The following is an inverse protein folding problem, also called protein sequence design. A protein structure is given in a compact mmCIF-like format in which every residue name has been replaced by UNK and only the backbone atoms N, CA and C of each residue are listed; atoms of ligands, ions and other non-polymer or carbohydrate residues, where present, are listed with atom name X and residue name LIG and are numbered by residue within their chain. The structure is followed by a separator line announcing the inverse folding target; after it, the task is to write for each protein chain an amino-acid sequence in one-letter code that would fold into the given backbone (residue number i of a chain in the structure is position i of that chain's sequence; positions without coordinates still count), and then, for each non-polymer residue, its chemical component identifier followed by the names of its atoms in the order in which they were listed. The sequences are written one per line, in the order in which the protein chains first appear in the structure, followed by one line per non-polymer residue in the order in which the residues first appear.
data_IF_288787356315
#
_entry.id   IF_288787356315
#
_cell.length_a   1.000
_cell.length_b   1.000
_cell.length_c   1.000
_cell.angle_alpha   90.00
_cell.angle_beta   90.00
_cell.angle_gamma   90.00
#
_symmetry.space_group_name_H-M   'P 1'
#
loop_
_entity.id
_entity.type
_entity.pdbx_description
1 polymer ?
#
# COMPACT_ATOMS: atom_id res chain seq x y z
N UNK A 1 16.51 -11.82 23.53
CA UNK A 1 15.47 -10.67 23.08
C UNK A 1 14.73 -10.86 22.44
N UNK A 2 14.43 -11.60 21.05
CA UNK A 2 13.59 -11.67 20.44
C UNK A 2 12.46 -12.67 21.25
N UNK A 3 12.43 -13.25 22.84
CA UNK A 3 11.33 -13.82 23.45
C UNK A 3 10.32 -13.10 24.15
N UNK A 4 10.74 -11.54 23.76
CA UNK A 4 9.97 -10.71 24.56
C UNK A 4 8.92 -10.37 23.49
N UNK A 5 8.89 -10.14 22.10
CA UNK A 5 8.00 -10.16 21.31
C UNK A 5 6.76 -10.78 20.88
N UNK A 6 5.68 -10.08 21.48
CA UNK A 6 4.45 -11.05 21.31
C UNK A 6 4.33 -11.03 19.11
N UNK A 7 4.38 -11.91 18.60
CA UNK A 7 3.50 -11.99 17.46
C UNK A 7 2.44 -11.66 17.36
N UNK A 8 1.20 -11.64 18.17
CA UNK A 8 0.10 -10.60 18.01
C UNK A 8 0.24 -9.14 18.09
N UNK A 9 1.51 -8.59 19.11
CA UNK A 9 1.48 -7.17 19.26
C UNK A 9 2.20 -6.78 18.12
N UNK A 10 3.46 -7.38 17.73
CA UNK A 10 3.92 -6.71 16.33
C UNK A 10 3.18 -7.01 15.35
N UNK A 11 2.39 -8.02 15.02
CA UNK A 11 1.20 -7.97 13.77
C UNK A 11 0.25 -7.21 13.57
N UNK A 12 -0.14 -6.40 15.02
CA UNK A 12 -0.80 -5.56 15.31
C UNK A 12 -0.18 -3.68 14.85
N UNK A 13 0.75 -4.00 15.19
CA UNK A 13 1.83 -2.28 15.22
C UNK A 13 2.14 -2.50 13.74
N UNK A 14 2.33 -3.72 12.75
CA UNK A 14 1.87 -3.72 11.53
C UNK A 14 0.90 -3.52 10.71
N UNK A 15 0.45 -4.01 11.35
CA UNK A 15 -1.28 -2.93 10.72
C UNK A 15 -1.66 -1.54 10.85
N UNK A 16 -1.24 -1.28 11.70
CA UNK A 16 -1.12 0.34 12.13
C UNK A 16 -0.11 0.65 11.28
N UNK A 17 1.38 0.54 11.12
CA UNK A 17 2.45 1.27 9.88
C UNK A 17 1.86 0.91 8.74
N UNK A 18 1.25 -0.29 8.48
CA UNK A 18 0.82 -0.59 6.72
C UNK A 18 -0.56 0.15 6.70
N UNK A 19 -1.02 0.69 7.18
CA UNK A 19 -2.41 1.23 7.48
C UNK A 19 -1.76 2.94 6.68
N UNK A 20 -0.93 3.99 7.21
CA UNK A 20 -0.27 4.63 7.28
C UNK A 20 0.87 4.96 6.42
N UNK A 21 1.33 3.69 5.58
CA UNK A 21 2.11 3.73 4.43
C UNK A 21 1.49 3.80 3.27
N UNK A 22 0.08 3.45 3.33
CA UNK A 22 -1.19 3.16 2.11
C UNK A 22 -1.68 5.06 2.36
N UNK A 23 -2.16 5.28 3.62
CA UNK A 23 -2.35 6.79 3.65
C UNK A 23 -1.16 7.86 2.82
N UNK A 24 0.06 7.21 2.98
CA UNK A 24 1.22 8.36 2.80
C UNK A 24 1.43 8.01 0.97
N UNK A 25 0.86 6.91 0.55
CA UNK A 25 0.74 6.95 -0.67
C UNK A 25 -0.01 7.50 -1.48
N UNK A 26 -1.52 7.13 -0.66
CA UNK A 26 -2.70 8.57 -1.54
C UNK A 26 -2.18 9.48 -1.31
N UNK A 27 -1.43 10.56 -0.50
CA UNK A 27 -0.37 11.55 -0.59
C UNK A 27 0.57 11.88 -1.83
N UNK A 28 1.09 10.57 -1.96
CA UNK A 28 2.16 10.75 -3.38
C UNK A 28 1.52 11.14 -4.44
N UNK A 29 0.16 9.94 -4.45
CA UNK A 29 -0.63 10.38 -5.47
C UNK A 29 -1.78 11.55 -5.52
N UNK A 30 -1.85 12.24 -4.87
CA UNK A 30 -2.89 13.99 -4.40
C UNK A 30 -1.60 14.99 -4.78
N UNK A 31 -0.61 14.39 -4.76
CA UNK A 31 0.62 16.01 -5.09
C UNK A 31 1.12 15.05 -6.12
N UNK A 32 0.85 14.39 -7.05
CA UNK A 32 1.50 13.89 -8.15
C UNK A 32 3.04 13.57 -7.88
N UNK A 33 3.58 12.83 -6.79
CA UNK A 33 4.96 12.79 -6.95
C UNK A 33 5.38 11.29 -6.83
N UNK A 34 4.58 10.54 -7.59
CA UNK A 34 5.04 8.81 -8.01
C UNK A 34 5.98 9.05 -8.85
N UNK A 35 6.69 9.91 -9.41
CA UNK A 35 8.13 9.52 -10.28
C UNK A 35 8.68 10.61 -9.68
N UNK A 36 8.86 11.13 -8.70
CA UNK A 36 9.51 12.63 -8.02
C UNK A 36 11.11 11.82 -7.78
N UNK A 37 11.03 10.42 -7.59
CA UNK A 37 12.78 9.83 -7.18
C UNK A 37 12.53 8.99 -8.56
N UNK A 38 13.59 9.48 -9.52
CA UNK A 38 14.11 8.27 -10.63
C UNK A 38 14.62 7.16 -10.40
N UNK A 39 15.29 6.98 -9.55
CA UNK A 39 16.44 5.71 -8.97
C UNK A 39 15.69 5.09 -7.53
N UNK A 40 16.34 3.93 -7.31
CA UNK A 40 15.37 3.21 -5.99
C UNK A 40 17.14 2.24 -5.63
N UNK A 41 17.81 2.11 -4.45
CA UNK A 41 17.57 2.75 -3.29
C UNK A 41 17.57 3.98 -2.81
N UNK A 42 18.53 4.84 -3.79
CA UNK A 42 18.61 6.16 -3.48
C UNK A 42 17.43 7.05 -4.21
N UNK A 43 17.46 8.44 -3.79
CA UNK A 43 16.83 9.19 -4.43
C UNK A 43 17.70 10.24 -5.37
N UNK A 44 17.73 10.55 -6.31
CA UNK A 44 19.20 11.43 -7.36
C UNK A 44 20.05 11.18 -6.94
N UNK A 45 20.59 9.17 -6.77
CA UNK A 45 22.00 9.02 -6.22
C UNK A 45 22.28 9.11 -4.85
N UNK A 46 21.34 10.36 -3.61
CA UNK A 46 21.54 10.34 -2.61
C UNK A 46 20.56 9.80 -1.29
N UNK A 47 21.12 9.31 -0.12
CA UNK A 47 19.75 8.93 0.49
C UNK A 47 18.80 9.94 1.40
N UNK A 48 18.99 11.03 0.63
CA UNK A 48 18.09 12.19 1.09
C UNK A 48 16.80 12.65 -0.20
N UNK A 49 16.58 13.67 0.89
CA UNK A 49 14.81 13.91 -0.36
C UNK A 49 15.18 15.60 -0.69
N UNK A 50 16.45 16.11 0.04
CA UNK A 50 16.61 17.72 -0.13
C UNK A 50 17.41 17.75 -1.43
N UNK A 51 16.24 18.05 -2.59
CA UNK A 51 17.29 17.86 -3.59
C UNK A 51 16.66 19.29 -4.49
N UNK A 52 18.01 19.85 -4.80
CA UNK A 52 17.49 21.31 -6.06
C UNK A 52 17.48 21.13 -7.22
N UNK A 53 16.30 21.99 -8.19
CA UNK A 53 16.49 21.95 -9.13
C UNK A 53 17.57 22.40 -10.04
N UNK A 54 18.25 22.42 -9.54
CA UNK A 54 19.67 22.61 -10.57
C UNK A 54 20.06 21.00 -10.40
N UNK A 55 20.42 20.25 -8.95
CA UNK A 55 20.89 18.96 -9.28
C UNK A 55 19.78 18.43 -10.12
N UNK A 56 18.46 17.89 -9.68
CA UNK A 56 17.56 17.55 -11.01
C UNK A 56 17.98 17.97 -12.18
N UNK A 57 18.17 18.77 -12.37
CA UNK A 57 18.97 19.18 -14.01
C UNK A 57 20.28 18.55 -14.48
N UNK A 58 21.08 18.82 -13.43
CA UNK A 58 22.75 17.56 -13.84
C UNK A 58 22.49 16.51 -13.92
N UNK A 59 21.15 15.69 -12.66
CA UNK A 59 20.95 14.27 -12.93
C UNK A 59 20.30 13.80 -14.39
N UNK A 60 19.03 14.45 -14.85
CA UNK A 60 18.67 14.08 -15.94
C UNK A 60 19.33 14.51 -17.23
N UNK A 61 20.46 15.56 -16.89
CA UNK A 61 21.36 15.56 -18.31
C UNK A 61 22.57 14.49 -17.83
N UNK A 62 22.85 13.26 -17.08
CA UNK A 62 23.63 12.44 -17.10
C UNK A 62 22.80 11.52 -17.50
N UNK A 63 21.77 11.00 -17.41
CA UNK A 63 20.80 9.96 -16.83
C UNK A 63 19.43 10.39 -17.74
N UNK A 64 19.49 10.80 -19.42
CA UNK A 64 18.75 10.87 -20.10
C UNK A 64 17.51 10.07 -20.04
N UNK A 65 17.80 8.81 -19.98
CA UNK A 65 16.61 7.47 -19.63
C UNK A 65 15.75 7.70 -18.30
N UNK A 66 16.47 7.95 -17.51
CA UNK A 66 15.36 8.10 -16.53
C UNK A 66 14.64 9.86 -16.22
N UNK A 67 14.61 10.75 -17.48
CA UNK A 67 13.47 11.07 -17.59
C UNK A 67 11.91 10.88 -17.76
N UNK A 68 10.95 11.23 -16.75
CA UNK A 68 9.67 10.81 -17.29
C UNK A 68 8.85 11.66 -18.35
N UNK A 69 7.57 11.46 -18.76
CA UNK A 69 7.04 11.50 -19.88
C UNK A 69 6.69 13.03 -19.48
N UNK A 70 7.38 14.01 -18.50
CA UNK A 70 6.58 15.09 -18.71
C UNK A 70 8.03 16.01 -19.03
N UNK A 71 9.43 15.10 -19.35
CA UNK A 71 10.38 15.62 -20.04
C UNK A 71 11.30 16.29 -19.36
N UNK A 72 12.34 16.63 -19.62
CA UNK A 72 13.98 16.88 -18.73
C UNK A 72 13.66 18.01 -18.05
N UNK A 73 12.51 19.11 -18.38
CA UNK A 73 12.52 20.53 -18.21
C UNK A 73 11.86 20.51 -16.73
N UNK A 74 11.20 19.57 -16.02
CA UNK A 74 10.36 18.98 -15.19
C UNK A 74 11.08 19.17 -14.04
N UNK A 75 10.64 19.95 -13.33
CA UNK A 75 11.19 19.81 -11.76
C UNK A 75 10.17 19.46 -10.75
N UNK A 76 10.78 18.54 -9.94
CA UNK A 76 9.80 18.25 -8.56
C UNK A 76 10.34 19.03 -7.08
N UNK A 77 9.35 20.01 -6.49
CA UNK A 77 9.16 20.58 -5.25
C UNK A 77 9.98 19.47 -4.04
N UNK A 78 10.76 19.81 -3.54
CA UNK A 78 11.04 19.24 -1.90
C UNK A 78 10.31 18.35 -1.14
N UNK A 79 8.59 18.83 -1.56
CA UNK A 79 7.71 18.24 -0.74
C UNK A 79 7.55 16.71 -1.41
N UNK A 80 7.50 17.00 -3.02
CA UNK A 80 7.21 15.52 -3.99
C UNK A 80 8.25 14.58 -3.53
N UNK A 81 9.32 15.17 -3.98
CA UNK A 81 11.02 14.38 -3.55
C UNK A 81 10.17 13.41 -2.01
N UNK A 82 10.04 14.42 -0.89
CA UNK A 82 10.23 14.09 0.45
C UNK A 82 9.16 13.16 0.38
N UNK A 83 7.73 12.89 -0.07
CA UNK A 83 6.74 12.24 0.47
C UNK A 83 7.10 10.99 -0.29
N UNK A 84 7.37 10.66 -1.87
CA UNK A 84 7.96 9.80 -2.28
C UNK A 84 8.76 9.03 -1.56
N UNK A 85 10.38 9.84 -1.74
CA UNK A 85 11.31 9.07 -0.63
C UNK A 85 11.16 8.25 0.89
N UNK A 86 10.08 9.10 1.48
CA UNK A 86 9.84 8.65 2.65
C UNK A 86 8.65 7.28 2.40
N UNK A 87 7.71 8.00 1.20
CA UNK A 87 7.07 6.31 1.28
C UNK A 87 7.55 5.22 0.81
N UNK A 88 8.71 4.92 0.20
CA UNK A 88 9.87 4.17 -0.57
C UNK A 88 10.36 3.63 0.92
N UNK A 89 11.35 4.44 1.71
CA UNK A 89 11.97 3.84 2.54
C UNK A 89 11.15 3.33 3.29
N UNK A 90 9.88 3.92 4.28
CA UNK A 90 9.47 3.13 4.90
C UNK A 90 8.74 1.87 4.64
N UNK A 91 8.12 2.16 3.34
CA UNK A 91 7.51 0.53 2.98
C UNK A 91 8.82 -0.68 2.64
N UNK A 92 9.84 -0.24 1.82
CA UNK A 92 11.13 -0.98 1.78
C UNK A 92 11.96 -1.54 2.96
N UNK A 93 12.42 -0.46 3.09
CA UNK A 93 13.14 -0.30 4.46
C UNK A 93 12.97 -0.41 6.42
N UNK A 94 11.80 -0.15 6.32
CA UNK A 94 11.32 -0.41 7.63
C UNK A 94 10.56 -1.59 7.61
N UNK A 95 9.26 -1.41 6.88
CA UNK A 95 7.93 -2.73 7.02
C UNK A 95 8.50 -3.85 6.65
N UNK A 96 9.11 -4.18 5.07
CA UNK A 96 9.56 -5.06 4.74
C UNK A 96 10.03 -6.03 5.09
N UNK A 97 11.28 -5.97 6.20
CA UNK A 97 11.84 -6.35 7.27
C UNK A 97 11.66 -6.73 8.90
N UNK A 98 10.60 -6.47 8.84
CA UNK A 98 9.43 -6.02 10.08
C UNK A 98 8.24 -7.36 9.88
N UNK A 99 7.80 -7.27 8.76
CA UNK A 99 7.15 -8.42 8.02
C UNK A 99 8.02 -9.77 7.69
N UNK A 100 9.32 -9.93 7.63
CA UNK A 100 9.91 -11.13 7.62
C UNK A 100 10.71 -11.67 8.87
N UNK A 101 10.63 -10.25 9.96
CA UNK A 101 11.01 -10.70 11.21
C UNK A 101 10.03 -11.42 11.97
N UNK A 102 8.27 -10.73 11.64
CA UNK A 102 7.36 -11.42 12.33
C UNK A 102 6.94 -12.53 11.55
N UNK A 103 7.64 -12.96 10.56
CA UNK A 103 6.78 -14.67 10.13
C UNK A 103 8.09 -15.45 10.71
N UNK A 104 9.35 -15.08 11.00
CA UNK A 104 10.41 -15.63 11.36
C UNK A 104 9.82 -15.99 12.77
N UNK A 105 9.14 -15.32 13.54
CA UNK A 105 8.37 -15.35 14.94
C UNK A 105 7.45 -16.27 15.02
N UNK A 106 6.56 -16.39 13.94
CA UNK A 106 5.28 -17.34 13.90
C UNK A 106 6.09 -18.25 13.28
N UNK A 107 6.83 -18.82 12.76
CA UNK A 107 7.89 -19.88 12.40
C UNK A 107 8.04 -20.66 13.64
N UNK A 108 8.54 -20.04 14.26
CA UNK A 108 9.55 -20.07 15.91
C UNK A 108 8.48 -20.57 16.90
N UNK A 109 7.07 -20.18 17.01
CA UNK A 109 6.35 -20.30 17.80
C UNK A 109 5.24 -21.29 17.46
N UNK A 110 5.28 -22.46 18.51
CA UNK A 110 5.21 -24.08 18.64
C UNK A 110 3.29 -23.98 18.68
N UNK A 111 2.87 -23.05 19.78
CA UNK A 111 1.53 -22.67 20.26
C UNK A 111 0.58 -22.23 18.81
N UNK A 112 0.83 -21.80 17.52
CA UNK A 112 0.72 -21.02 16.54
C UNK A 112 0.11 -22.23 15.54
N UNK A 113 -1.19 -22.62 15.29
CA UNK A 113 -1.59 -22.99 14.38
C UNK A 113 -1.22 -23.02 12.80
N UNK A 114 -1.42 -24.21 11.98
CA UNK A 114 -1.38 -23.77 10.23
C UNK A 114 -1.70 -23.01 10.15
N UNK A 115 -3.55 -22.03 10.28
CA UNK A 115 -3.72 -20.61 9.90
C UNK A 115 -2.90 -19.58 10.02
N UNK A 116 -2.18 -19.53 11.49
CA UNK A 116 -1.08 -18.23 10.93
C UNK A 116 -0.34 -18.12 10.33
N UNK A 117 0.52 -20.22 10.68
CA UNK A 117 1.64 -19.92 9.67
C UNK A 117 1.66 -19.66 8.03
N UNK A 118 0.06 -20.04 7.69
CA UNK A 118 -0.33 -19.83 6.42
C UNK A 118 -0.11 -18.31 5.94
N UNK A 119 -1.11 -17.39 6.86
CA UNK A 119 -1.17 -16.37 6.87
C UNK A 119 0.20 -15.49 6.85
N UNK A 120 0.53 -15.55 7.29
CA UNK A 120 2.04 -15.09 7.56
C UNK A 120 3.27 -15.23 6.58
N UNK A 121 2.70 -16.31 5.63
CA UNK A 121 3.73 -16.72 4.44
C UNK A 121 3.16 -15.56 3.50
N UNK A 122 1.30 -15.55 3.24
CA UNK A 122 0.64 -14.82 2.02
C UNK A 122 1.10 -13.84 2.48
N UNK A 123 1.26 -12.99 3.62
CA UNK A 123 1.83 -11.64 4.10
C UNK A 123 3.33 -11.54 3.02
N UNK A 124 4.41 -12.60 3.90
CA UNK A 124 5.37 -12.37 2.92
C UNK A 124 5.20 -12.34 1.47
N UNK A 125 4.87 -13.23 0.88
CA UNK A 125 4.44 -13.30 -0.62
C UNK A 125 4.25 -11.87 -1.02
N UNK A 126 3.13 -11.25 -0.50
CA UNK A 126 2.36 -9.99 -0.53
C UNK A 126 3.21 -8.71 -0.55
N UNK A 127 3.87 -8.55 0.25
CA UNK A 127 5.01 -7.24 0.81
C UNK A 127 5.96 -7.75 -0.78
N UNK A 128 6.75 -8.88 -0.82
CA UNK A 128 7.38 -9.07 -1.77
C UNK A 128 7.04 -8.70 -3.11
N UNK A 129 5.69 -8.88 -3.57
CA UNK A 129 4.65 -8.68 -4.65
C UNK A 129 4.46 -6.89 -4.59
N UNK A 130 4.26 -6.04 -3.22
CA UNK A 130 4.61 -4.88 -3.05
C UNK A 130 5.25 -4.15 -3.76
N UNK A 131 6.56 -4.51 -3.60
CA UNK A 131 8.14 -4.04 -4.14
C UNK A 131 7.98 -4.47 -5.58
N UNK A 132 7.59 -5.12 -6.19
CA UNK A 132 7.79 -5.41 -7.28
C UNK A 132 6.70 -4.38 -7.90
N UNK A 133 5.59 -4.66 -7.50
CA UNK A 133 4.23 -3.71 -8.50
C UNK A 133 4.65 -2.09 -7.59
N UNK A 134 5.06 -2.10 -6.87
CA UNK A 134 5.24 -0.43 -7.00
C UNK A 134 6.67 0.13 -7.74
N UNK A 135 7.34 -0.58 -7.92
CA UNK A 135 8.58 -0.55 -8.92
C UNK A 135 7.85 -0.23 -10.56
N UNK A 136 7.02 -1.33 -10.99
CA UNK A 136 6.15 -1.45 -12.26
C UNK A 136 5.13 0.22 -12.15
N UNK A 137 4.48 0.45 -11.06
CA UNK A 137 3.97 2.12 -10.87
C UNK A 137 4.71 2.56 -11.37
N UNK A 138 6.30 2.85 -10.82
CA UNK A 138 7.34 4.14 -11.17
C UNK A 138 7.45 3.98 -12.89
N UNK A 139 7.93 3.02 -13.32
CA UNK A 139 8.23 1.97 -14.36
C UNK A 139 7.19 2.80 -15.49
N UNK A 140 6.35 3.34 -15.81
CA UNK A 140 5.02 3.12 -16.23
C UNK A 140 4.46 4.35 -16.17
N UNK A 141 5.36 5.40 -15.50
CA UNK A 141 4.64 6.71 -15.10
C UNK A 141 3.18 6.94 -14.62
N UNK A 142 2.99 6.27 -13.97
CA UNK A 142 1.54 5.58 -12.81
C UNK A 142 0.60 5.77 -13.94
N UNK A 143 0.99 4.80 -14.84
CA UNK A 143 -0.27 4.25 -15.41
C UNK A 143 -1.28 3.62 -14.32
N UNK A 144 -2.73 4.34 -15.02
CA UNK A 144 -3.76 3.95 -13.74
C UNK A 144 -4.28 2.77 -13.81
N UNK A 145 -4.13 1.43 -14.38
CA UNK A 145 -4.19 0.02 -14.13
C UNK A 145 -2.80 -0.41 -13.18
N UNK A 146 -1.87 0.43 -13.01
CA UNK A 146 -0.66 0.01 -11.93
C UNK A 146 -1.09 0.47 -11.23
N UNK A 147 -1.24 1.94 -10.57
CA UNK A 147 -1.62 2.50 -9.65
C UNK A 147 -2.55 1.85 -8.82
N UNK A 148 -4.03 1.25 -9.40
CA UNK A 148 -4.75 0.37 -8.85
C UNK A 148 -4.56 -1.10 -8.22
N UNK A 149 -3.92 -1.62 -9.41
CA UNK A 149 -3.17 -2.95 -8.78
C UNK A 149 -2.40 -2.66 -7.76
N UNK A 150 -1.39 -1.60 -7.86
CA UNK A 150 -0.63 -1.35 -6.43
C UNK A 150 -1.64 -1.22 -5.30
N UNK A 151 -2.38 -0.49 -5.18
CA UNK A 151 -3.78 -0.14 -3.88
C UNK A 151 -4.09 -1.43 -3.73
N UNK A 152 -4.88 -2.41 -4.77
CA UNK A 152 -5.87 -3.32 -4.34
C UNK A 152 -4.96 -4.11 -3.79
N UNK A 153 -3.46 -4.84 -4.24
CA UNK A 153 -2.79 -5.35 -3.93
C UNK A 153 -2.35 -5.33 -2.19
N UNK A 154 -2.05 -3.38 -2.11
CA UNK A 154 -1.52 -3.36 -0.71
C UNK A 154 -2.72 -3.56 0.29
N UNK A 155 -3.55 -3.32 0.14
CA UNK A 155 -5.30 -3.49 0.79
C UNK A 155 -5.32 -5.14 0.99
N UNK A 156 -5.23 -5.79 -0.39
CA UNK A 156 -4.57 -7.17 0.56
C UNK A 156 -3.87 -7.70 1.52
N UNK A 157 -2.88 -7.21 1.23
CA UNK A 157 -1.35 -7.45 2.16
C UNK A 157 -2.06 -6.69 3.61
N UNK A 158 -2.83 -5.92 3.46
CA UNK A 158 -3.48 -5.33 4.74
C UNK A 158 -3.66 -6.65 5.73
N UNK A 159 -5.02 -6.95 4.99
CA UNK A 159 -6.41 -7.98 5.24
C UNK A 159 -5.63 -9.28 5.90
N UNK A 160 -4.44 -9.61 5.20
CA UNK A 160 -3.47 -11.02 5.62
C UNK A 160 -3.02 -10.65 6.97
N UNK A 161 -2.35 -9.39 7.13
CA UNK A 161 -1.97 -9.33 8.45
C UNK A 161 -2.99 -9.16 9.38
N UNK A 162 -4.19 -8.79 8.90
CA UNK A 162 -5.78 -8.88 9.90
C UNK A 162 -5.99 -10.18 10.43
N UNK A 163 -5.68 -10.96 9.20
CA UNK A 163 -6.18 -12.15 8.88
C UNK A 163 -4.70 -12.98 10.00
N UNK A 164 -3.80 -12.77 9.82
CA UNK A 164 -2.90 -13.23 10.97
C UNK A 164 -3.24 -12.70 12.37
N UNK A 165 -3.47 -11.79 12.58
CA UNK A 165 -3.56 -11.26 13.64
C UNK A 165 -4.67 -12.02 14.43
N UNK A 166 -5.58 -11.92 14.12
CA UNK A 166 -6.85 -12.86 14.23
C UNK A 166 -6.63 -13.94 14.56
N UNK A 167 -6.09 -15.09 13.53
CA UNK A 167 -5.48 -16.18 13.65
C UNK A 167 -4.61 -16.71 14.55
N UNK A 168 -3.23 -15.63 15.50
CA UNK A 168 -2.93 -16.09 16.35
C UNK A 168 -3.54 -15.79 17.67
N UNK A 169 -4.63 -14.40 17.51
CA UNK A 169 -5.21 -14.35 18.26
C UNK A 169 -5.86 -15.53 19.28
N UNK A 170 -6.89 -16.11 18.03
CA UNK A 170 -7.98 -17.38 18.11
C UNK A 170 -6.88 -18.87 19.32
N UNK A 171 -5.65 -18.75 18.33
CA UNK A 171 -4.82 -20.08 18.90
C UNK A 171 -4.19 -19.68 20.16
N UNK A 172 -4.47 -18.44 20.67
CA UNK A 172 -3.56 -18.35 22.68
C UNK A 172 -4.94 -17.83 23.03
N UNK A 173 -6.12 -18.11 22.64
CA UNK A 173 -7.48 -17.89 23.52
C UNK A 173 -7.88 -16.77 23.74
N UNK A 174 -7.28 -15.38 23.21
CA UNK A 174 -7.36 -14.03 23.02
C UNK A 174 -8.14 -13.36 22.30
N UNK A 175 -9.03 -13.83 21.78
CA UNK A 175 -9.71 -13.67 20.83
C UNK A 175 -11.00 -12.38 21.22
N UNK A 176 -10.79 -11.61 20.65
CA UNK A 176 -12.24 -10.69 21.13
C UNK A 176 -13.60 -11.15 20.89
N UNK A 177 -14.15 -10.51 22.06
CA UNK A 177 -15.91 -11.18 21.87
C UNK A 177 -16.23 -10.57 20.48
N UNK A 178 -16.08 -9.60 20.18
CA UNK A 178 -16.57 -8.85 19.17
C UNK A 178 -15.96 -9.61 17.60
N UNK A 179 -14.87 -10.52 17.43
CA UNK A 179 -14.60 -10.87 16.41
C UNK A 179 -14.84 -12.91 16.73
N UNK A 180 -15.97 -12.72 17.26
CA UNK A 180 -16.58 -14.01 17.53
C UNK A 180 -18.07 -14.14 16.87
N UNK A 181 -17.83 -15.62 15.94
CA UNK A 181 -19.15 -15.73 15.45
C UNK A 181 -20.29 -16.84 15.34
N UNK A 182 -21.65 -16.64 15.70
CA UNK A 182 -22.51 -17.74 15.81
C UNK A 182 -22.16 -18.42 14.25
N UNK A 183 -22.18 -19.92 13.77
CA UNK A 183 -21.53 -20.61 13.22
C UNK A 183 -23.12 -20.64 12.05
N UNK A 184 -23.99 -20.59 12.86
CA UNK A 184 -25.23 -21.12 11.93
C UNK A 184 -25.47 -19.93 11.23
N UNK A 185 -25.32 -18.65 12.09
CA UNK A 185 -25.55 -17.20 11.21
C UNK A 185 -24.17 -16.78 10.16
N UNK A 186 -23.15 -16.86 10.53
CA UNK A 186 -21.93 -17.18 9.57
C UNK A 186 -22.05 -17.82 8.34
N UNK A 187 -22.47 -19.16 8.23
CA UNK A 187 -22.87 -19.86 7.42
C UNK A 187 -24.17 -19.57 6.71
N UNK A 188 -25.01 -18.71 7.14
CA UNK A 188 -26.03 -18.22 5.94
C UNK A 188 -25.48 -16.64 6.01
N UNK A 189 -24.71 -16.26 6.39
CA UNK A 189 -24.09 -14.64 5.68
C UNK A 189 -23.11 -14.80 4.91
N UNK A 190 -22.29 -15.89 4.82
CA UNK A 190 -21.41 -16.04 3.97
C UNK A 190 -20.94 -16.21 2.53
N UNK A 191 -22.20 -15.87 1.92
CA UNK A 191 -22.42 -15.87 0.23
C UNK A 191 -22.72 -14.61 0.04
N UNK A 192 -23.57 -13.78 0.68
CA UNK A 192 -23.24 -12.27 1.06
C UNK A 192 -22.73 -11.55 1.21
N UNK A 193 -21.90 -11.69 2.12
CA UNK A 193 -19.88 -10.65 2.51
C UNK A 193 -19.54 -11.32 1.83
N UNK A 194 -19.34 -12.40 0.71
CA UNK A 194 -18.39 -12.69 -0.65
C UNK A 194 -19.32 -11.49 -1.51
N UNK A 195 -20.21 -11.35 -1.68
CA UNK A 195 -20.82 -10.70 -2.73
C UNK A 195 -20.84 -8.93 -2.15
N UNK A 196 -20.87 -8.40 -1.47
CA UNK A 196 -20.41 -7.17 -0.52
C UNK A 196 -18.73 -6.96 -1.12
N UNK A 197 -18.16 -8.15 -0.28
CA UNK A 197 -16.83 -7.90 -0.53
C UNK A 197 -16.32 -7.93 -2.01
N UNK A 198 -16.61 -8.29 -3.05
CA UNK A 198 -16.63 -8.26 -4.39
C UNK A 198 -16.93 -6.88 -4.80
N UNK A 199 -18.11 -6.60 -5.01
CA UNK A 199 -19.31 -5.35 -4.94
C UNK A 199 -17.68 -3.97 -4.72
N UNK A 200 -17.85 -4.27 -3.33
CA UNK A 200 -16.72 -3.11 -2.75
C UNK A 200 -15.53 -3.03 -3.31
N UNK A 201 -14.55 -4.32 -3.79
CA UNK A 201 -13.57 -4.71 -4.54
C UNK A 201 -13.77 -3.42 -5.86
N UNK A 202 -14.94 -4.20 -6.13
CA UNK A 202 -15.31 -3.37 -7.60
C UNK A 202 -15.29 -1.65 -7.74
N UNK A 203 -16.15 -1.39 -6.61
CA UNK A 203 -16.52 0.15 -6.34
C UNK A 203 -14.74 0.80 -5.89
N UNK A 204 -13.83 0.40 -5.52
CA UNK A 204 -12.69 0.63 -4.98
C UNK A 204 -11.91 1.11 -6.33
N UNK A 205 -12.10 -0.09 -7.28
CA UNK A 205 -11.28 -0.21 -8.56
C UNK A 205 -11.92 0.70 -9.79
N UNK A 206 -13.67 0.72 -9.79
CA UNK A 206 -13.85 1.87 -10.86
C UNK A 206 -13.47 3.25 -9.61
N UNK A 207 -13.25 3.54 -8.63
CA UNK A 207 -12.79 5.06 -8.04
C UNK A 207 -11.37 5.34 -8.45
N UNK A 208 -10.36 4.60 -8.36
CA UNK A 208 -9.11 4.61 -8.75
C UNK A 208 -8.91 5.07 -10.06
N UNK A 209 -9.79 3.96 -11.04
CA UNK A 209 -9.65 4.81 -12.45
C UNK A 209 -10.15 5.96 -12.71
N UNK A 210 -11.38 6.42 -12.10
CA UNK A 210 -11.56 7.96 -11.85
C UNK A 210 -10.72 8.52 -11.53
N UNK A 211 -10.08 8.20 -10.23
CA UNK A 211 -9.22 9.78 -9.93
C UNK A 211 -8.31 9.49 -10.23
N UNK A 212 -7.69 8.28 -11.57
CA UNK A 212 -6.23 8.58 -12.50
C UNK A 212 -6.61 9.11 -13.45
N UNK A 213 -7.53 8.91 -14.25
CA UNK A 213 -7.97 9.57 -15.54
C UNK A 213 -8.60 10.56 -15.42
N UNK A 214 -7.34 11.88 -16.25
CA UNK A 214 -7.42 12.69 -16.75
C UNK A 214 -8.75 13.39 -16.85
N UNK A 215 -8.87 14.68 -15.65
CA UNK A 215 -10.21 15.08 -15.80
C UNK A 215 -11.79 14.44 -15.65
N UNK A 216 -11.62 13.08 -15.18
CA UNK A 216 -12.50 12.02 -14.96
C UNK A 216 -13.31 12.60 -13.77
N UNK A 217 -12.23 13.21 -12.79
CA UNK A 217 -13.05 13.52 -11.17
C UNK A 217 -14.05 14.69 -11.19
N UNK A 218 -14.00 15.42 -12.21
CA UNK A 218 -14.96 16.82 -12.11
C UNK A 218 -15.48 16.72 -13.63
N UNK A 219 -16.33 15.38 -13.95
CA UNK A 219 -16.71 15.48 -15.63
C UNK A 219 -17.91 15.75 -15.65
N UNK A 220 -18.79 15.05 -14.36
CA UNK A 220 -20.07 15.53 -14.24
C UNK A 220 -20.27 16.79 -13.17
N UNK A 221 -19.94 17.70 -12.76
CA UNK A 221 -19.36 18.77 -11.91
C UNK A 221 -19.93 20.25 -12.44
N UNK A 222 -20.98 20.33 -14.05
CA UNK A 222 -20.97 21.25 -15.14
C UNK A 222 -21.81 22.16 -14.40
N UNK A 223 -22.58 22.22 -13.35
CA UNK A 223 -23.41 23.61 -13.12
C UNK A 223 -22.82 23.24 -10.96
N UNK A 224 -21.73 23.03 -11.07
CA UNK A 224 -21.20 22.84 -9.49
C UNK A 224 -22.03 21.28 -8.68
N UNK A 225 -21.20 20.91 -7.39
CA UNK A 225 -21.33 19.67 -6.75
C UNK A 225 -23.17 19.34 -6.65
N UNK A 226 -23.32 20.13 -6.02
CA UNK A 226 -24.41 20.29 -5.20
C UNK A 226 -26.05 20.26 -6.42
N UNK A 227 -25.60 20.94 -7.87
CA UNK A 227 -26.49 21.40 -8.65
C UNK A 227 -26.51 20.07 -9.73
N UNK A 228 -25.22 19.64 -9.93
CA UNK A 228 -25.32 18.53 -10.57
C UNK A 228 -25.69 17.22 -10.22
N UNK A 229 -25.53 16.83 -8.69
CA UNK A 229 -25.59 15.36 -8.10
C UNK A 229 -27.37 14.98 -7.96
N UNK A 230 -27.47 13.66 -7.84
CA UNK A 230 -26.88 12.78 -8.24
C UNK A 230 -26.58 12.41 -10.07
N UNK A 231 -26.90 13.13 -10.61
CA UNK A 231 -26.80 13.49 -12.56
C UNK A 231 -25.27 13.49 -12.37
N UNK A 232 -25.33 13.95 -14.37
CA UNK A 232 -24.37 14.72 -14.47
C UNK A 232 -25.29 15.51 -15.84
#
# INVERSE_FOLDING_TARGET
MLDRIQVKQLTGALIVVTFLIIALGGVVRIYDAGESCPDWPTCFGTWGFDISEAEQAAWYEANPDEVDSRGAGHRYTTFQIFTEWAHRLLAGVVLGPLVLLNWLLVRREEELGSQAKLASSVAVALIVWQGAVGWLTVRMDNEHWSVALHLGSALAFMLSLIWLWLAAARDRGEQPEWATFDPVLAARWRNRLAWISAATLFTLFSGAFVSTTAGANTSCGVNGLYDSWPLC
#
